data_IF_749618947125
#
_entry.id   IF_749618947125
#
_cell.length_a   1.000
_cell.length_b   1.000
_cell.length_c   1.000
_cell.angle_alpha   90.00
_cell.angle_beta   90.00
_cell.angle_gamma   90.00
#
_symmetry.space_group_name_H-M   'P 1'
#
loop_
_entity.id
_entity.type
_entity.pdbx_description
1 polymer ?
#
# COMPACT_ATOMS: atom_id res chain seq x y z
N UNK A 1 3.70 25.23 -6.64
CA UNK A 1 3.19 23.98 -6.73
C UNK A 1 4.23 22.79 -6.72
N UNK A 2 4.40 22.27 -5.47
CA UNK A 2 5.39 21.00 -5.01
C UNK A 2 5.26 19.55 -5.75
N UNK A 3 5.91 19.11 -6.96
CA UNK A 3 5.82 18.06 -7.45
C UNK A 3 6.92 16.68 -6.76
N UNK A 4 5.73 15.90 -6.37
CA UNK A 4 6.34 14.66 -5.77
C UNK A 4 6.27 13.38 -6.47
N UNK A 5 7.03 12.60 -6.92
CA UNK A 5 6.81 11.55 -7.18
C UNK A 5 6.98 10.42 -5.91
N UNK A 6 6.06 9.56 -5.97
CA UNK A 6 5.84 8.50 -5.24
C UNK A 6 5.76 7.15 -6.00
N UNK A 7 7.06 6.37 -5.76
CA UNK A 7 7.73 5.41 -6.68
C UNK A 7 7.56 3.98 -6.08
N UNK A 8 6.55 3.37 -6.38
CA UNK A 8 5.29 2.31 -6.05
C UNK A 8 4.16 2.17 -5.27
N UNK A 9 3.71 1.37 -4.92
CA UNK A 9 2.41 1.12 -4.28
C UNK A 9 1.84 0.25 -3.32
N UNK A 10 3.16 0.34 -1.94
CA UNK A 10 2.94 -0.48 -1.09
C UNK A 10 2.05 0.41 -0.10
N UNK A 11 1.74 0.13 1.23
CA UNK A 11 0.49 0.70 2.25
C UNK A 11 1.32 2.11 2.54
N UNK A 12 2.54 2.13 2.93
CA UNK A 12 3.62 3.17 3.09
C UNK A 12 3.46 4.27 1.94
N UNK A 13 3.47 4.10 0.77
CA UNK A 13 3.36 4.86 -0.74
C UNK A 13 2.31 5.46 -0.30
N UNK A 14 1.50 4.81 -0.85
CA UNK A 14 0.02 5.58 -0.70
C UNK A 14 -0.38 5.90 0.45
N UNK A 15 -0.56 5.63 2.14
CA UNK A 15 -0.84 6.53 3.29
C UNK A 15 0.19 7.93 3.01
N UNK A 16 1.57 7.89 2.27
CA UNK A 16 2.51 9.14 2.00
C UNK A 16 1.80 9.94 0.95
N UNK A 17 1.32 9.43 -0.02
CA UNK A 17 0.36 10.13 -1.14
C UNK A 17 -0.52 10.63 -0.44
N UNK A 18 -1.58 10.08 0.18
CA UNK A 18 -3.09 10.16 0.78
C UNK A 18 -2.77 11.68 1.72
N UNK A 19 -1.35 11.03 2.65
CA UNK A 19 -1.61 12.59 3.68
C UNK A 19 -1.01 13.78 3.17
N UNK A 20 -0.14 13.75 2.08
CA UNK A 20 0.73 14.83 1.25
C UNK A 20 -0.76 15.73 0.61
N UNK A 21 -1.55 14.92 -0.13
CA UNK A 21 -2.94 16.06 -0.67
C UNK A 21 -3.55 16.07 0.72
N UNK A 22 -3.76 15.44 1.53
CA UNK A 22 -4.79 16.12 2.82
C UNK A 22 -4.49 17.33 3.41
N UNK A 23 -3.01 17.81 3.46
CA UNK A 23 -2.28 18.53 3.97
C UNK A 23 -2.19 19.43 3.27
N UNK A 24 -1.61 19.52 1.66
CA UNK A 24 -1.10 20.61 1.76
C UNK A 24 -1.83 20.72 -0.26
N UNK A 25 -2.33 22.18 -0.47
CA UNK A 25 -3.38 22.32 -1.90
C UNK A 25 -2.42 22.68 -2.62
N UNK A 26 -1.62 22.97 -2.71
CA UNK A 26 -0.49 23.37 -3.80
C UNK A 26 0.61 21.86 -4.19
N UNK A 27 0.27 21.06 -3.74
CA UNK A 27 0.83 19.79 -4.07
C UNK A 27 -0.18 19.04 -5.33
N UNK A 28 1.17 18.29 -5.89
CA UNK A 28 1.23 17.36 -7.17
C UNK A 28 1.75 16.20 -6.92
N UNK A 29 0.52 15.14 -6.65
CA UNK A 29 1.70 13.65 -6.23
C UNK A 29 1.59 12.99 -7.73
N UNK A 30 2.86 11.97 -7.74
CA UNK A 30 2.27 11.12 -9.17
C UNK A 30 2.95 9.73 -8.51
N UNK A 31 2.12 9.22 -8.77
CA UNK A 31 2.26 7.57 -7.74
C UNK A 31 2.50 6.77 -9.22
N UNK A 32 3.31 5.81 -8.94
CA UNK A 32 4.15 5.15 -10.39
C UNK A 32 4.54 3.54 -9.84
N UNK A 33 3.82 2.70 -10.26
CA UNK A 33 4.30 1.65 -10.05
C UNK A 33 4.05 0.62 -11.30
N UNK A 34 4.99 -0.17 -11.49
CA UNK A 34 4.87 -1.38 -12.53
C UNK A 34 4.13 -2.16 -12.32
N UNK A 35 3.24 -2.35 -11.78
CA UNK A 35 2.29 -3.19 -11.69
C UNK A 35 0.98 -2.96 -12.14
N UNK A 36 0.20 -3.83 -12.98
CA UNK A 36 -0.99 -3.72 -13.98
C UNK A 36 -2.10 -2.57 -12.98
N UNK A 37 -2.54 -2.67 -11.52
CA UNK A 37 -3.29 -2.58 -11.02
C UNK A 37 -2.31 -2.55 -9.34
N UNK A 38 -3.45 -1.55 -8.98
CA UNK A 38 -2.80 -1.20 -7.29
C UNK A 38 -3.05 -1.95 -6.90
N UNK A 39 -2.86 -2.69 -5.58
CA UNK A 39 -3.17 -3.72 -4.69
C UNK A 39 -3.11 -5.15 -5.24
N UNK A 40 -2.67 -5.49 -6.79
CA UNK A 40 -2.23 -6.43 -6.87
C UNK A 40 -1.77 -7.31 -6.47
N UNK A 41 -1.65 -8.43 -5.86
CA UNK A 41 -0.57 -9.64 -5.24
C UNK A 41 -0.97 -10.83 -5.31
N UNK A 42 0.63 -11.04 -5.69
CA UNK A 42 0.75 -13.07 -6.03
C UNK A 42 0.61 -13.84 -4.94
N UNK A 43 0.58 -13.43 -3.94
CA UNK A 43 1.13 -13.95 -2.44
C UNK A 43 -0.06 -13.54 -1.68
N UNK A 44 -0.32 -13.69 -0.38
CA UNK A 44 -0.66 -13.83 0.63
C UNK A 44 -0.09 -12.57 1.47
N UNK A 45 -0.63 -11.75 1.69
CA UNK A 45 -0.55 -10.59 2.47
C UNK A 45 -0.82 -10.22 3.70
N UNK A 46 -0.51 -9.52 4.65
CA UNK A 46 -1.25 -9.37 6.12
C UNK A 46 -2.27 -8.49 6.14
N UNK A 47 -3.59 -8.91 6.29
CA UNK A 47 -4.73 -7.92 6.45
C UNK A 47 -4.22 -7.08 7.54
N UNK A 48 -5.44 -6.65 7.69
CA UNK A 48 -5.71 -5.45 8.77
C UNK A 48 -7.34 -5.30 9.07
N UNK A 49 -7.77 -4.94 10.78
CA UNK A 49 -8.92 -4.77 11.28
C UNK A 49 -9.06 -3.86 10.44
N UNK A 50 -10.42 -3.00 10.77
CA UNK A 50 -11.15 -1.83 10.19
C UNK A 50 -10.85 -0.97 11.30
N UNK A 51 -10.82 -0.94 12.27
CA UNK A 51 -10.58 -0.13 13.71
C UNK A 51 -8.92 0.27 14.36
N UNK A 52 -8.00 -0.82 13.74
CA UNK A 52 -6.53 -0.85 13.83
C UNK A 52 -6.23 0.39 13.36
N UNK A 53 -6.75 1.34 12.66
CA UNK A 53 -6.40 2.91 12.31
C UNK A 53 -7.24 3.59 11.79
N UNK A 54 -7.05 5.19 12.38
CA UNK A 54 -8.29 5.99 11.98
C UNK A 54 -8.69 6.26 10.06
N UNK A 55 -7.54 6.30 9.69
CA UNK A 55 -7.34 5.86 8.47
C UNK A 55 -8.09 4.94 7.47
N UNK A 56 -7.80 3.60 8.31
CA UNK A 56 -8.52 2.09 8.11
C UNK A 56 -9.95 3.08 7.57
N UNK A 57 -10.99 3.25 8.45
CA UNK A 57 -12.13 3.63 9.23
C UNK A 57 -12.61 4.83 7.59
N UNK A 58 -11.61 5.60 7.67
CA UNK A 58 -11.99 6.61 6.36
C UNK A 58 -11.94 6.03 5.21
N UNK A 59 -11.74 4.49 4.79
CA UNK A 59 -11.36 4.05 4.01
C UNK A 59 -12.80 2.90 3.92
N UNK A 60 -13.96 2.63 4.72
CA UNK A 60 -14.67 1.94 4.52
C UNK A 60 -15.44 1.85 3.34
N UNK A 61 -15.67 2.90 2.66
CA UNK A 61 -16.86 3.23 1.61
C UNK A 61 -15.90 2.52 0.67
N UNK A 62 -15.01 2.25 0.39
CA UNK A 62 -14.00 1.76 -0.61
C UNK A 62 -14.09 0.23 -0.59
N UNK A 63 -14.60 -0.32 0.43
CA UNK A 63 -14.27 -1.62 1.11
C UNK A 63 -15.51 -2.34 0.59
N UNK A 64 -15.24 -3.73 0.84
CA UNK A 64 -16.86 -4.69 0.39
C UNK A 64 -17.82 -4.57 1.57
N UNK A 65 -18.70 -4.86 1.29
CA UNK A 65 -20.33 -3.90 2.39
C UNK A 65 -19.83 -5.07 3.64
N UNK A 66 -19.33 -6.47 3.43
CA UNK A 66 -19.43 -7.18 4.69
C UNK A 66 -18.50 -7.20 5.14
N UNK A 67 -17.36 -6.45 5.25
CA UNK A 67 -16.61 -6.00 6.15
C UNK A 67 -16.96 -5.13 6.90
N UNK A 68 -16.45 -5.87 8.39
CA UNK A 68 -16.86 -5.22 9.69
C UNK A 68 -15.91 -5.18 10.54
N UNK A 69 -15.64 -4.85 11.78
CA UNK A 69 -14.73 -4.53 13.10
C UNK A 69 -13.80 -5.40 13.12
N UNK A 70 -13.75 -6.59 13.35
CA UNK A 70 -13.79 -8.19 13.33
C UNK A 70 -13.25 -8.49 12.14
N UNK A 71 -13.49 -8.90 10.98
CA UNK A 71 -13.10 -9.19 10.15
C UNK A 71 -11.54 -8.33 9.68
N UNK A 72 -10.23 -9.21 9.29
CA UNK A 72 -9.27 -8.85 8.69
C UNK A 72 -9.31 -8.58 7.55
N UNK A 73 -9.21 -7.04 7.28
CA UNK A 73 -10.04 -6.65 5.68
C UNK A 73 -8.24 -7.20 4.90
N UNK A 74 -7.98 -7.59 3.67
CA UNK A 74 -7.12 -8.12 2.93
C UNK A 74 -6.07 -6.52 2.65
N UNK A 75 -5.14 -7.41 2.40
CA UNK A 75 -4.32 -6.32 2.64
C UNK A 75 -4.21 -5.41 0.84
N UNK A 76 -4.94 -6.02 -0.31
CA UNK A 76 -5.74 -6.16 -1.28
C UNK A 76 -6.28 -4.72 -1.60
N UNK A 77 -7.06 -5.46 -0.67
CA UNK A 77 -8.59 -4.06 -0.69
C UNK A 77 -8.28 -2.96 -0.19
N UNK A 78 -7.45 -2.75 0.62
CA UNK A 78 -6.86 -1.12 1.38
C UNK A 78 -5.94 -0.86 0.82
N UNK A 79 -4.91 -1.46 -0.80
CA UNK A 79 -4.19 -0.97 -1.00
C UNK A 79 -4.77 -0.31 -2.28
N UNK A 80 -6.05 -1.16 -2.73
CA UNK A 80 -7.11 -0.35 -3.80
C UNK A 80 -7.83 1.03 -3.28
N UNK A 81 -8.30 0.99 -1.59
CA UNK A 81 -8.69 1.73 -0.77
C UNK A 81 -8.14 3.24 -0.96
N UNK A 82 -6.84 2.99 -0.30
CA UNK A 82 -5.96 4.23 -0.56
C UNK A 82 -5.33 4.64 -2.00
N UNK A 83 -5.58 3.96 -2.92
CA UNK A 83 -5.37 4.52 -4.48
C UNK A 83 -6.46 5.31 -4.72
N UNK A 84 -7.61 4.41 -4.32
CA UNK A 84 -9.07 5.45 -4.90
C UNK A 84 -9.21 6.55 -4.36
N UNK A 85 -8.49 6.84 -2.81
CA UNK A 85 -8.71 7.74 -1.90
C UNK A 85 -8.25 9.00 -2.46
N UNK A 86 -6.79 8.99 -3.09
CA UNK A 86 -5.93 9.51 -3.79
C UNK A 86 -5.87 10.01 -4.98
N UNK A 87 -6.53 9.21 -5.40
CA UNK A 87 -6.95 9.09 -6.96
C UNK A 87 -8.36 10.36 -7.28
N UNK A 88 -9.23 10.18 -6.38
CA UNK A 88 -10.08 11.17 -6.34
C UNK A 88 -9.90 12.40 -5.40
N UNK A 89 -8.19 12.58 -4.58
CA UNK A 89 -7.88 14.00 -4.34
C UNK A 89 -6.86 14.57 -5.61
N UNK A 90 -7.14 14.05 -6.63
CA UNK A 90 -5.70 14.71 -7.87
C UNK A 90 -4.67 14.00 -7.97
N UNK A 91 -4.51 12.87 -7.11
CA UNK A 91 -3.50 12.18 -7.60
C UNK A 91 -3.31 11.39 -8.75
N UNK A 92 -2.32 11.47 -9.52
CA UNK A 92 -1.86 10.91 -10.88
C UNK A 92 -1.55 9.33 -10.99
N UNK A 93 -1.83 8.63 -10.91
CA UNK A 93 -1.75 7.36 -11.25
C UNK A 93 -1.04 6.16 -12.56
N UNK A 94 0.24 6.27 -12.56
CA UNK A 94 0.86 5.86 -13.77
C UNK A 94 1.69 4.16 -13.56
N UNK A 95 -0.02 3.26 -13.77
CA UNK A 95 0.27 1.66 -13.98
C UNK A 95 1.18 1.40 -15.40
N UNK A 96 1.75 -0.07 -15.07
CA UNK A 96 3.15 -0.26 -15.94
C UNK A 96 3.57 0.42 -16.48
N UNK A 97 4.32 1.51 -15.14
CA UNK A 97 4.91 2.53 -16.04
C UNK A 97 6.64 2.68 -15.07
N UNK A 98 7.59 2.61 -15.78
CA UNK A 98 8.78 2.96 -15.16
C UNK A 98 9.54 4.64 -15.49
N UNK A 99 10.28 4.62 -13.95
CA UNK A 99 10.79 6.38 -14.20
C UNK A 99 12.39 5.91 -15.01
N UNK A 100 12.56 7.05 -16.36
CA UNK A 100 14.03 6.83 -16.75
C UNK A 100 14.48 8.36 -16.41
N UNK A 101 15.68 8.47 -16.02
CA UNK A 101 16.41 9.67 -16.04
C UNK A 101 16.75 10.00 -17.06
N UNK A 102 16.70 11.27 -17.86
CA UNK A 102 17.15 11.89 -19.17
C UNK A 102 18.15 12.90 -19.11
N UNK A 103 18.19 13.97 -17.96
CA UNK A 103 18.89 15.12 -18.00
C UNK A 103 19.15 14.87 -16.19
N UNK A 104 20.23 16.21 -15.79
CA UNK A 104 20.26 16.29 -14.30
C UNK A 104 18.96 16.67 -13.96
N UNK A 105 18.00 15.86 -13.32
CA UNK A 105 16.92 16.14 -12.07
C UNK A 105 15.67 16.45 -13.09
N UNK A 106 15.73 15.93 -14.41
CA UNK A 106 14.61 15.62 -15.69
C UNK A 106 14.48 14.43 -15.82
N UNK A 107 12.78 13.98 -15.71
CA UNK A 107 12.65 12.27 -16.02
C UNK A 107 12.06 12.15 -17.33
N UNK A 108 11.43 11.04 -17.36
CA UNK A 108 10.21 10.96 -18.44
C UNK A 108 9.91 9.39 -17.44
N UNK A 109 8.41 9.52 -17.94
CA UNK A 109 7.37 8.00 -17.35
C UNK A 109 7.60 7.51 -18.47
N UNK A 110 7.81 6.08 -18.61
CA UNK A 110 7.54 5.16 -19.67
C UNK A 110 6.74 4.16 -19.24
N UNK A 111 5.97 3.73 -19.98
CA UNK A 111 5.34 2.20 -20.21
C UNK A 111 3.84 2.16 -20.95
N UNK A 112 3.11 1.20 -20.42
CA UNK A 112 1.65 1.07 -21.06
C UNK A 112 0.73 1.99 -21.13
N UNK A 113 1.37 3.26 -20.04
CA UNK A 113 0.27 4.44 -19.38
C UNK A 113 0.38 5.51 -21.10
N UNK A 114 -0.08 6.71 -21.08
CA UNK A 114 -0.04 7.98 -21.63
C UNK A 114 1.50 8.12 -21.73
N UNK A 115 2.29 7.86 -23.01
CA UNK A 115 3.33 8.55 -22.96
C UNK A 115 3.68 9.77 -23.07
N UNK A 116 3.93 10.59 -22.06
CA UNK A 116 4.65 11.74 -22.11
C UNK A 116 5.66 11.91 -22.65
N UNK A 117 5.88 12.82 -24.24
CA UNK A 117 6.99 12.92 -24.49
C UNK A 117 7.72 14.03 -23.77
N UNK A 118 7.28 14.35 -23.05
CA UNK A 118 7.28 15.65 -21.72
C UNK A 118 8.39 15.15 -20.81
N UNK A 119 9.28 15.71 -20.35
CA UNK A 119 9.79 15.75 -19.70
C UNK A 119 9.34 16.30 -18.34
N UNK A 120 9.37 15.16 -16.98
CA UNK A 120 9.33 15.71 -15.70
C UNK A 120 10.16 16.33 -14.87
N UNK A 121 10.08 17.30 -13.67
CA UNK A 121 10.82 17.24 -12.48
C UNK A 121 10.28 17.00 -11.81
N UNK A 122 10.26 16.47 -10.72
CA UNK A 122 9.99 16.38 -9.26
C UNK A 122 10.77 16.98 -8.40
N UNK A 123 10.26 18.10 -7.10
CA UNK A 123 10.96 18.49 -6.04
C UNK A 123 11.28 17.30 -4.79
N UNK A 124 10.65 16.43 -5.30
CA UNK A 124 10.86 15.53 -4.25
C UNK A 124 10.83 13.84 -4.89
N UNK A 125 11.25 12.94 -4.63
CA UNK A 125 10.79 11.52 -5.16
C UNK A 125 11.23 10.55 -4.25
N UNK A 126 9.98 10.47 -3.42
CA UNK A 126 9.49 9.11 -2.45
C UNK A 126 9.64 7.89 -2.80
N UNK A 127 11.04 7.17 -2.13
CA UNK A 127 11.42 5.59 -2.44
C UNK A 127 11.74 4.59 -1.25
N UNK A 128 10.99 4.81 -0.23
CA UNK A 128 11.20 4.29 0.78
C UNK A 128 11.83 2.84 0.79
N UNK A 129 13.26 2.76 1.44
CA UNK A 129 13.60 1.36 1.62
C UNK A 129 12.85 0.46 2.40
N UNK A 130 12.55 -0.83 2.09
CA UNK A 130 12.02 -1.81 2.70
C UNK A 130 12.81 -2.70 3.44
N UNK A 131 12.96 -2.82 4.64
CA UNK A 131 13.55 -3.75 5.52
C UNK A 131 12.88 -4.97 5.67
N UNK A 132 13.50 -5.87 5.04
CA UNK A 132 13.17 -7.44 5.65
C UNK A 132 13.72 -8.19 6.58
N UNK A 133 12.39 -7.84 7.96
CA UNK A 133 13.48 -8.24 9.09
C UNK A 133 12.73 -9.63 9.59
N UNK A 134 11.57 -10.15 9.75
CA UNK A 134 11.53 -11.08 10.33
C UNK A 134 10.42 -11.91 9.46
N UNK A 135 11.00 -13.79 8.36
CA UNK A 135 10.30 -14.16 8.12
C UNK A 135 8.91 -15.13 8.73
N UNK A 136 7.86 -14.98 8.14
CA UNK A 136 6.47 -15.72 8.54
C UNK A 136 5.98 -16.49 7.77
N UNK A 137 5.71 -17.70 7.98
CA UNK A 137 4.42 -18.35 7.09
C UNK A 137 3.13 -18.23 6.97
N UNK A 138 2.14 -17.58 6.07
CA UNK A 138 1.03 -17.44 6.03
C UNK A 138 0.09 -18.13 5.02
N UNK A 139 -1.20 -18.97 5.76
CA UNK A 139 -1.97 -19.69 5.22
C UNK A 139 -2.80 -18.85 5.26
N UNK A 140 -4.13 -19.15 4.17
CA UNK A 140 -5.86 -19.30 4.07
C UNK A 140 -6.34 -20.05 4.53
N UNK A 141 -7.20 -20.28 4.76
CA UNK A 141 -8.14 -21.59 5.20
C UNK A 141 -9.98 -21.18 4.50
N UNK A 142 -10.89 -21.87 4.48
CA UNK A 142 -12.34 -22.14 4.49
C UNK A 142 -12.61 -21.18 5.91
N UNK A 143 -13.66 -20.93 6.36
CA UNK A 143 -14.00 -20.37 7.35
C UNK A 143 -15.04 -20.79 7.62
N UNK A 144 -15.57 -21.61 9.20
CA UNK A 144 -14.96 -21.56 10.19
C UNK A 144 -13.44 -22.47 9.78
N UNK A 145 -12.19 -22.26 10.51
CA UNK A 145 -10.89 -22.42 10.41
C UNK A 145 -10.61 -23.70 11.65
N UNK A 146 -9.93 -24.85 11.23
CA UNK A 146 -9.60 -25.71 13.12
C UNK A 146 -8.67 -25.01 13.36
N UNK A 147 -7.69 -24.12 12.90
CA UNK A 147 -6.38 -23.56 12.99
C UNK A 147 -6.46 -22.75 13.90
N UNK A 148 -5.84 -23.01 15.50
CA UNK A 148 -6.13 -21.80 16.72
C UNK A 148 -5.38 -20.52 15.95
N UNK A 149 -6.12 -19.71 16.79
CA UNK A 149 -5.63 -17.73 16.28
C UNK A 149 -5.86 -17.77 14.60
N UNK A 150 -6.33 -18.46 14.03
CA UNK A 150 -6.74 -17.94 13.00
C UNK A 150 -8.00 -17.14 12.37
N UNK A 151 -7.84 -15.87 11.80
CA UNK A 151 -8.69 -14.41 12.19
C UNK A 151 -9.56 -14.50 10.76
N UNK A 152 -10.96 -14.57 10.91
CA UNK A 152 -11.79 -14.25 9.88
C UNK A 152 -11.38 -13.36 8.86
N UNK A 153 -11.46 -13.45 7.91
CA UNK A 153 -11.30 -12.36 6.45
C UNK A 153 -13.16 -11.73 5.84
N UNK A 154 -14.11 -12.02 6.56
CA UNK A 154 -15.55 -11.51 5.92
C UNK A 154 -15.53 -12.16 4.60
N UNK A 155 -14.98 -12.86 4.05
CA UNK A 155 -15.16 -13.09 2.78
C UNK A 155 -15.60 -14.90 2.62
N UNK A 156 -15.89 -15.41 3.57
CA UNK A 156 -15.51 -17.00 3.91
C UNK A 156 -14.31 -17.35 3.94
N UNK A 157 -13.35 -17.08 4.22
CA UNK A 157 -12.15 -17.54 4.64
C UNK A 157 -11.58 -16.76 5.45
N UNK A 158 -10.33 -16.96 5.79
CA UNK A 158 -9.77 -16.80 7.57
C UNK A 158 -8.32 -16.73 7.17
N UNK A 159 -7.26 -15.83 8.02
CA UNK A 159 -5.55 -15.88 7.80
C UNK A 159 -4.89 -16.50 8.48
N UNK A 160 -3.92 -16.94 8.62
CA UNK A 160 -3.26 -17.62 10.07
C UNK A 160 -1.89 -17.08 9.49
N UNK A 161 -1.02 -17.02 10.31
CA UNK A 161 0.50 -16.72 10.46
C UNK A 161 1.21 -17.40 11.74
N UNK A 162 2.09 -17.69 11.15
CA UNK A 162 3.77 -18.24 11.89
C UNK A 162 4.83 -18.34 11.84
N UNK A 163 5.41 -18.37 12.75
CA UNK A 163 7.13 -18.29 12.66
C UNK A 163 7.60 -19.62 12.26
N UNK A 164 6.97 -20.42 12.49
CA UNK A 164 7.15 -22.11 11.65
C UNK A 164 6.61 -22.47 10.06
N UNK A 165 7.25 -23.37 9.71
CA UNK A 165 6.24 -23.41 8.36
C UNK A 165 4.64 -24.04 8.59
N UNK A 166 3.93 -23.92 8.08
CA UNK A 166 2.61 -24.50 7.95
C UNK A 166 2.57 -25.79 6.63
N UNK A 167 2.34 -26.89 7.68
CA UNK A 167 1.84 -28.06 7.10
C UNK A 167 0.30 -28.64 7.49
N UNK A 168 -0.49 -28.09 6.09
CA UNK A 168 -1.62 -28.49 6.20
C UNK A 168 -2.37 -28.46 4.51
N UNK A 169 -3.05 -29.72 4.84
CA UNK A 169 -3.85 -30.47 3.49
C UNK A 169 -4.92 -29.38 3.39
N UNK A 170 -5.58 -29.00 4.65
CA UNK A 170 -6.70 -27.79 4.36
C UNK A 170 -6.41 -26.49 4.20
N UNK A 171 -4.90 -25.97 3.59
CA UNK A 171 -4.92 -24.67 3.03
C UNK A 171 -5.03 -24.00 1.89
N UNK A 172 -5.69 -23.06 1.14
CA UNK A 172 -6.08 -22.94 0.55
C UNK A 172 -4.84 -22.26 -0.51
N UNK A 173 -4.55 -20.78 0.09
CA UNK A 173 -3.57 -20.43 -0.07
C UNK A 173 -2.09 -20.48 1.22
N UNK A 174 -0.57 -20.65 0.57
CA UNK A 174 0.47 -20.73 1.30
C UNK A 174 1.27 -19.68 0.82
N UNK A 175 1.81 -18.78 1.91
CA UNK A 175 3.12 -17.63 1.00
C UNK A 175 3.81 -17.22 2.20
N UNK A 176 5.49 -16.78 1.99
CA UNK A 176 5.86 -15.99 3.23
C UNK A 176 5.85 -14.94 2.79
N UNK A 177 6.24 -14.23 4.39
CA UNK A 177 6.30 -12.63 4.17
C UNK A 177 6.87 -12.12 5.42
N UNK A 178 8.10 -10.93 4.67
CA UNK A 178 9.02 -10.95 5.34
C UNK A 178 8.22 -9.32 6.22
N UNK A 179 8.82 -9.32 7.76
CA UNK A 179 8.35 -7.65 8.41
C UNK A 179 8.14 -8.63 10.16
N UNK A 180 7.99 -7.60 10.62
CA UNK A 180 8.13 -7.79 12.39
C UNK A 180 6.86 -8.48 12.83
N UNK A 181 5.64 -7.54 12.55
CA UNK A 181 4.20 -8.33 13.27
C UNK A 181 3.17 -8.03 12.09
N UNK A 182 2.90 -9.66 11.46
CA UNK A 182 1.98 -9.56 10.09
C UNK A 182 0.69 -8.92 10.83
N UNK A 183 0.36 -9.22 12.07
CA UNK A 183 -1.09 -8.23 12.75
C UNK A 183 -0.76 -7.18 12.83
N UNK A 184 0.16 -6.53 12.90
CA UNK A 184 0.07 -4.96 12.88
C UNK A 184 0.59 -3.80 11.81
N UNK A 185 1.32 -4.79 10.82
CA UNK A 185 1.81 -4.05 9.77
C UNK A 185 1.25 -3.54 8.70
N UNK A 186 -0.07 -3.12 8.94
CA UNK A 186 -1.06 -2.26 7.92
C UNK A 186 -0.83 -0.86 9.14
N UNK A 187 -1.57 -0.87 9.44
CA UNK A 187 -1.10 0.33 11.09
C UNK A 187 0.18 1.12 10.80
N UNK A 188 0.90 -0.01 11.45
CA UNK A 188 2.60 0.66 11.15
C UNK A 188 3.06 1.25 10.05
N UNK A 189 2.71 0.75 8.75
CA UNK A 189 3.15 1.30 7.77
C UNK A 189 2.15 2.57 7.27
N UNK A 190 0.76 2.88 7.54
CA UNK A 190 0.58 3.75 7.60
C UNK A 190 0.73 4.76 7.81
N UNK A 191 1.17 4.67 9.61
CA UNK A 191 1.91 5.88 10.46
C UNK A 191 3.40 5.90 9.74
N UNK A 192 4.38 5.43 9.58
CA UNK A 192 5.12 5.30 8.45
C UNK A 192 5.10 6.82 7.43
N UNK A 193 4.12 5.64 6.21
CA UNK A 193 4.17 6.72 5.14
C UNK A 193 3.41 8.31 5.90
N UNK A 194 2.61 8.50 7.18
CA UNK A 194 1.92 9.65 7.66
C UNK A 194 3.31 10.97 7.84
N UNK A 195 4.24 9.59 8.36
CA UNK A 195 5.25 10.55 9.39
C UNK A 195 6.69 11.13 7.82
N UNK A 196 6.28 10.18 7.13
CA UNK A 196 7.60 11.05 5.82
C UNK A 196 7.06 11.74 5.28
N UNK A 197 5.53 11.48 5.04
CA UNK A 197 4.75 12.88 4.30
C UNK A 197 4.93 14.44 4.94
N UNK A 198 4.53 13.99 6.30
CA UNK A 198 4.97 15.48 6.96
C UNK A 198 6.29 16.03 7.60
N UNK A 199 7.38 14.93 6.99
CA UNK A 199 8.75 15.33 7.02
C UNK A 199 8.93 16.14 5.51
N UNK A 200 8.61 15.70 4.48
CA UNK A 200 8.66 15.25 2.95
C UNK A 200 7.87 17.05 3.04
N UNK A 201 7.19 17.48 3.32
CA UNK A 201 6.62 18.82 3.05
C UNK A 201 6.94 19.79 3.95
N UNK A 202 8.01 19.65 5.04
CA UNK A 202 8.45 20.57 6.01
C UNK A 202 9.77 20.94 4.84
N UNK A 203 10.50 20.19 4.32
CA UNK A 203 11.22 20.87 3.66
C UNK A 203 11.29 22.02 2.94
N UNK A 204 12.62 22.62 2.85
CA UNK A 204 12.89 24.01 2.48
C UNK A 204 11.95 23.89 1.08
N UNK A 205 11.10 24.85 0.50
CA UNK A 205 10.70 24.66 -1.21
C UNK A 205 11.62 25.34 -2.27
N UNK A 206 12.41 25.62 -1.86
CA UNK A 206 13.71 25.96 -2.54
C UNK A 206 15.08 26.44 -2.11
N UNK A 207 16.09 24.47 -2.32
CA UNK A 207 17.76 25.01 -2.27
C UNK A 207 18.11 25.35 -3.28
#
# INVERSE_FOLDING_TARGET
MMKILVKGSSIRHLAFALEALMREKEVRIHILTEEPEIGLSQSLQPGSRLNAHPTLETLARHLPRDTDENTLIRSMWISRALGIEAAERGAIIHLRSSLIEHTNNTFRITGAGRISDDSISFDYIYDPEVEETEKWFGATFSHPCEEEECLPRGDGTCEFWSKKPIVSKASLETSIWFGKDPFQTIPVEIDRGITDARECLQLPKYS
#
